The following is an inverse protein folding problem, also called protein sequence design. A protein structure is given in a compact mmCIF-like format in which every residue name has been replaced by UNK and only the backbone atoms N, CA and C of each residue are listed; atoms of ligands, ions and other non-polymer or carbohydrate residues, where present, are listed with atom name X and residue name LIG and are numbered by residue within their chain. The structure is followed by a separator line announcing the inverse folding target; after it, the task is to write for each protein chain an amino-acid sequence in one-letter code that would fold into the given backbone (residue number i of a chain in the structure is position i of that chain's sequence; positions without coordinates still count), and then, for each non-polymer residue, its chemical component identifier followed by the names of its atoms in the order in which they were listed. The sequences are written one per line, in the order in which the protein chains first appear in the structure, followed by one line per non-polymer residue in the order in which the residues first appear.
data_IF_162427245483
#
_entry.id   IF_162427245483
#
_cell.length_a   1.000
_cell.length_b   1.000
_cell.length_c   1.000
_cell.angle_alpha   90.00
_cell.angle_beta   90.00
_cell.angle_gamma   90.00
#
_symmetry.space_group_name_H-M   'P 1'
#
loop_
_entity.id
_entity.type
_entity.pdbx_description
1 polymer ?
#
# COMPACT_ATOMS: atom_id res chain seq x y z
N UNK A 1 27.83 -48.08 50.90
CA UNK A 1 28.59 -47.31 49.97
C UNK A 1 27.55 -46.44 49.46
N UNK A 2 28.34 -45.05 49.67
CA UNK A 2 27.44 -43.28 49.66
C UNK A 2 27.28 -43.50 47.95
N UNK A 3 26.62 -42.95 47.18
CA UNK A 3 26.60 -42.17 45.62
C UNK A 3 24.81 -41.88 45.76
N UNK A 4 24.49 -40.42 46.39
CA UNK A 4 23.92 -39.42 45.47
C UNK A 4 22.92 -39.40 44.81
N UNK A 5 21.66 -38.72 45.08
CA UNK A 5 20.89 -38.09 44.65
C UNK A 5 20.69 -37.61 43.23
N UNK A 6 20.09 -37.82 42.50
CA UNK A 6 19.18 -36.47 41.24
C UNK A 6 17.96 -36.32 41.97
N UNK A 7 17.44 -35.45 42.60
CA UNK A 7 15.76 -34.78 42.69
C UNK A 7 15.53 -34.37 41.12
N UNK A 8 14.99 -35.00 40.47
CA UNK A 8 14.24 -34.25 39.53
C UNK A 8 12.82 -33.35 39.75
N UNK A 9 13.59 -31.94 39.78
CA UNK A 9 12.47 -31.05 40.08
C UNK A 9 11.36 -31.17 38.93
N UNK A 10 10.36 -31.48 38.87
CA UNK A 10 9.16 -30.97 37.76
C UNK A 10 8.61 -29.54 38.14
N UNK A 11 9.39 -28.66 37.90
CA UNK A 11 8.65 -27.13 37.76
C UNK A 11 8.29 -26.99 36.71
N UNK A 12 6.94 -26.49 37.71
CA UNK A 12 5.27 -26.42 36.20
C UNK A 12 4.98 -24.72 36.12
N UNK A 13 5.92 -24.51 34.61
CA UNK A 13 5.89 -23.11 34.78
C UNK A 13 4.20 -23.06 34.02
N UNK A 14 3.62 -22.40 35.19
CA UNK A 14 2.03 -22.29 34.87
C UNK A 14 2.39 -20.85 34.58
N UNK A 15 2.63 -20.55 33.08
CA UNK A 15 2.75 -18.97 32.54
C UNK A 15 1.40 -18.29 33.69
N UNK A 16 1.78 -17.05 33.85
CA UNK A 16 1.25 -16.47 34.58
C UNK A 16 -0.21 -15.70 33.61
N UNK A 17 -1.54 -16.10 33.61
CA UNK A 17 -2.79 -16.05 33.16
C UNK A 17 -2.40 -14.00 32.76
N UNK A 18 -1.85 -13.10 32.21
CA UNK A 18 -1.96 -12.21 31.66
C UNK A 18 -3.63 -11.64 31.43
N UNK A 19 -4.10 -11.18 32.86
CA UNK A 19 -5.20 -10.45 32.79
C UNK A 19 -5.48 -9.05 31.70
N UNK A 20 -6.22 -9.12 30.60
CA UNK A 20 -6.24 -7.91 30.45
C UNK A 20 -6.69 -6.70 30.91
N UNK A 21 -6.01 -6.25 31.89
CA UNK A 21 -6.25 -4.98 32.14
C UNK A 21 -5.84 -3.80 31.32
N UNK A 22 -7.96 -3.51 30.51
CA UNK A 22 -7.76 -2.69 30.06
C UNK A 22 -7.20 -1.39 30.30
N UNK A 23 -6.33 -1.06 28.87
CA UNK A 23 -5.77 -0.26 28.73
C UNK A 23 -6.87 1.06 27.90
N UNK A 24 -6.47 2.13 28.87
CA UNK A 24 -7.29 3.54 28.44
C UNK A 24 -7.19 4.00 27.10
N UNK A 25 -8.37 4.38 26.68
CA UNK A 25 -8.66 4.27 25.02
C UNK A 25 -7.83 5.66 24.76
N UNK A 26 -7.55 6.14 25.71
CA UNK A 26 -6.99 7.94 25.39
C UNK A 26 -5.71 7.64 24.70
N UNK A 27 -4.85 6.22 24.82
CA UNK A 27 -3.23 6.62 24.44
C UNK A 27 -3.44 6.03 22.94
N UNK A 28 -4.43 5.75 21.98
CA UNK A 28 -4.34 5.22 20.70
C UNK A 28 -4.19 6.34 19.76
N UNK A 29 -5.05 6.94 20.11
CA UNK A 29 -5.39 8.51 19.69
C UNK A 29 -3.86 9.58 18.78
N UNK A 30 -2.63 8.65 19.59
CA UNK A 30 -1.67 9.33 19.19
C UNK A 30 -0.42 9.36 18.28
N UNK A 31 -0.82 8.09 17.16
CA UNK A 31 -0.16 7.61 16.11
C UNK A 31 -0.58 8.08 15.21
N UNK A 32 -1.94 8.96 14.53
CA UNK A 32 -1.73 9.76 13.32
C UNK A 32 -0.98 10.71 13.33
N UNK A 33 -0.42 11.34 12.48
CA UNK A 33 -0.42 13.02 11.86
C UNK A 33 1.39 12.92 11.86
N UNK A 34 1.86 12.08 11.32
CA UNK A 34 3.62 12.10 11.32
C UNK A 34 3.70 12.08 10.01
N UNK A 35 3.47 13.47 8.67
CA UNK A 35 3.66 13.10 7.57
C UNK A 35 4.82 12.17 6.97
N UNK A 36 4.30 11.36 6.59
CA UNK A 36 5.06 10.37 5.89
C UNK A 36 6.32 11.00 4.89
N UNK A 37 7.67 11.11 5.55
CA UNK A 37 8.21 11.97 5.13
C UNK A 37 9.30 11.17 3.88
N UNK A 38 9.08 11.65 2.91
CA UNK A 38 10.36 11.33 1.05
C UNK A 38 11.49 10.58 1.36
N UNK A 39 11.83 10.30 0.78
CA UNK A 39 13.51 9.96 0.45
C UNK A 39 14.25 10.73 0.24
N UNK A 40 15.66 11.17 0.08
CA UNK A 40 16.31 12.35 -0.18
C UNK A 40 16.40 11.51 -1.90
N UNK A 41 15.88 12.35 -2.97
CA UNK A 41 15.88 11.74 -4.16
C UNK A 41 15.17 11.46 -4.90
N UNK A 42 13.53 11.54 -4.24
CA UNK A 42 12.46 11.06 -4.25
C UNK A 42 12.14 12.12 -5.39
N UNK A 43 11.26 11.35 -6.47
CA UNK A 43 11.26 12.05 -7.44
C UNK A 43 9.89 12.61 -7.77
N UNK A 44 8.73 11.78 -7.01
CA UNK A 44 7.51 12.87 -6.55
C UNK A 44 6.66 12.62 -5.31
N UNK A 45 8.12 13.13 -4.15
CA UNK A 45 7.57 13.22 -3.50
C UNK A 45 6.49 13.78 -2.60
N UNK A 46 5.47 14.73 -3.64
CA UNK A 46 4.55 15.35 -3.20
C UNK A 46 3.36 14.61 -3.44
N UNK A 47 3.16 12.94 -3.72
CA UNK A 47 2.05 12.15 -3.51
C UNK A 47 2.43 10.96 -2.58
N UNK A 48 3.84 10.87 -2.27
CA UNK A 48 4.30 10.09 -0.64
C UNK A 48 2.92 9.97 -0.24
N UNK A 49 2.92 10.87 0.44
CA UNK A 49 1.68 11.20 1.55
C UNK A 49 0.21 10.54 0.92
N UNK A 50 -0.31 10.69 -0.35
CA UNK A 50 -1.26 10.52 -0.66
C UNK A 50 -1.65 8.99 -0.68
N UNK A 51 -0.22 8.26 -1.32
CA UNK A 51 -0.20 6.91 -1.25
C UNK A 51 -0.35 6.00 -0.41
N UNK A 52 0.49 6.90 1.41
CA UNK A 52 0.27 6.29 2.14
C UNK A 52 -0.84 5.95 2.68
N UNK A 53 -1.93 7.13 2.67
CA UNK A 53 -3.50 7.76 3.12
C UNK A 53 -4.18 6.72 2.29
N UNK A 54 -3.80 6.02 1.12
CA UNK A 54 -4.75 5.24 0.27
C UNK A 54 -4.17 4.09 0.23
N UNK A 55 -3.17 3.30 1.36
CA UNK A 55 -2.97 2.27 1.73
C UNK A 55 -2.06 1.31 1.72
N UNK A 56 -1.02 2.33 0.48
CA UNK A 56 0.19 1.40 -0.19
C UNK A 56 1.26 1.73 1.16
N UNK A 57 2.46 0.52 1.29
CA UNK A 57 3.27 0.11 2.19
C UNK A 57 4.43 0.96 2.06
N UNK A 58 4.58 1.34 3.26
CA UNK A 58 6.30 2.17 2.82
C UNK A 58 7.25 1.05 2.15
N UNK A 59 7.39 -0.21 1.95
CA UNK A 59 8.49 -0.83 1.15
C UNK A 59 7.79 -0.68 -0.28
N UNK A 60 6.66 -0.10 -1.13
CA UNK A 60 6.50 -0.14 -2.24
C UNK A 60 6.37 1.11 -2.48
N UNK A 61 7.10 2.56 -1.76
CA UNK A 61 6.90 3.82 -2.32
C UNK A 61 7.79 4.41 -3.18
N UNK A 62 8.98 3.77 -2.73
CA UNK A 62 10.43 3.93 -3.59
C UNK A 62 9.77 3.33 -5.32
N UNK A 63 9.20 2.56 -5.42
CA UNK A 63 9.20 1.83 -6.71
C UNK A 63 7.57 2.51 -7.18
N UNK A 64 6.73 2.76 -6.22
CA UNK A 64 5.59 3.91 -7.09
C UNK A 64 6.21 4.74 -7.57
N UNK A 65 7.15 5.58 -6.78
CA UNK A 65 7.86 7.15 -6.87
C UNK A 65 8.24 6.84 -8.54
N UNK A 66 9.20 5.83 -8.61
CA UNK A 66 9.79 5.42 -9.54
C UNK A 66 9.15 5.67 -11.13
N UNK A 67 7.46 5.19 -10.58
CA UNK A 67 6.32 4.31 -12.01
C UNK A 67 5.90 6.02 -11.95
N UNK A 68 5.15 6.77 -10.93
CA UNK A 68 4.87 8.19 -11.30
C UNK A 68 5.66 8.90 -12.29
N UNK A 69 6.61 8.86 -12.09
CA UNK A 69 8.17 9.70 -13.00
C UNK A 69 7.89 8.98 -14.30
N UNK A 70 7.99 7.43 -14.58
CA UNK A 70 7.90 7.10 -15.69
C UNK A 70 6.75 7.26 -16.15
N UNK A 71 6.01 7.38 -16.03
CA UNK A 71 4.65 7.30 -16.43
C UNK A 71 3.82 8.99 -16.81
N UNK A 72 4.08 9.55 -15.97
CA UNK A 72 3.58 10.92 -16.57
C UNK A 72 4.76 11.77 -15.49
N UNK A 73 5.93 12.46 -15.29
CA UNK A 73 6.49 12.93 -14.72
C UNK A 73 5.89 13.54 -13.59
N UNK A 74 5.03 13.17 -12.75
CA UNK A 74 4.50 13.21 -11.47
C UNK A 74 2.67 14.33 -11.99
N UNK A 75 2.70 14.54 -12.95
CA UNK A 75 1.46 15.28 -13.88
C UNK A 75 0.31 14.43 -13.57
N UNK A 76 -0.46 15.25 -13.10
CA UNK A 76 -1.90 14.34 -12.98
C UNK A 76 -3.06 14.64 -13.89
N UNK A 77 -2.68 15.47 -14.89
CA UNK A 77 -4.00 15.43 -15.87
C UNK A 77 -3.39 14.87 -17.46
N UNK A 78 -2.63 14.02 -17.27
CA UNK A 78 -1.96 13.39 -18.12
C UNK A 78 -3.29 12.44 -18.66
N UNK A 79 -3.53 12.14 -20.17
CA UNK A 79 -3.94 11.11 -20.96
C UNK A 79 -3.27 10.94 -21.97
N UNK A 80 -2.55 9.36 -21.97
CA UNK A 80 -2.15 8.95 -23.06
C UNK A 80 -3.46 8.76 -24.24
N UNK A 81 -3.62 8.92 -25.02
CA UNK A 81 -4.92 8.24 -26.02
C UNK A 81 -4.71 7.39 -26.92
N UNK A 82 -3.30 7.57 -27.05
CA UNK A 82 -2.30 6.02 -28.00
C UNK A 82 -2.84 5.04 -27.77
N UNK A 83 -2.86 4.51 -26.33
CA UNK A 83 -3.01 3.27 -25.37
C UNK A 83 -4.45 2.78 -25.80
N UNK A 84 -4.77 1.60 -25.93
CA UNK A 84 -5.53 0.60 -26.49
C UNK A 84 -6.52 1.05 -25.15
N UNK A 85 -7.72 0.67 -25.73
CA UNK A 85 -9.50 0.71 -24.51
C UNK A 85 -9.73 1.78 -23.68
N UNK A 86 -9.10 3.58 -24.97
CA UNK A 86 -9.51 4.44 -24.58
C UNK A 86 -8.84 5.00 -23.93
N UNK A 87 -7.60 4.80 -23.78
CA UNK A 87 -5.77 5.45 -23.27
C UNK A 87 -5.64 5.05 -21.91
N UNK A 88 -4.41 5.61 -21.21
CA UNK A 88 -4.05 5.70 -20.09
C UNK A 88 -4.47 7.02 -19.01
N UNK A 89 -5.00 6.90 -17.88
CA UNK A 89 -4.63 8.27 -17.33
C UNK A 89 -3.66 8.54 -16.01
N UNK A 90 -3.52 9.99 -15.84
CA UNK A 90 -2.88 10.49 -14.37
C UNK A 90 -1.94 9.70 -14.51
N UNK A 91 -1.23 10.14 -13.00
CA UNK A 91 0.07 10.14 -12.63
C UNK A 91 0.28 8.70 -12.79
N UNK A 92 0.31 7.35 -12.82
CA UNK A 92 0.12 5.83 -12.78
C UNK A 92 -0.11 5.62 -14.14
N UNK A 93 -0.57 6.52 -15.15
CA UNK A 93 -1.20 6.09 -16.54
C UNK A 93 -2.03 4.71 -16.57
N UNK A 94 -2.98 4.65 -15.24
CA UNK A 94 -4.13 3.02 -15.41
C UNK A 94 -4.45 3.43 -16.72
N UNK A 95 -4.26 2.36 -17.52
CA UNK A 95 -5.10 2.22 -18.64
C UNK A 95 -6.77 1.81 -18.35
N UNK A 96 -7.52 2.63 -19.27
CA UNK A 96 -8.70 2.75 -19.79
C UNK A 96 -9.47 1.00 -19.85
N UNK A 97 -8.53 -0.21 -19.52
CA UNK A 97 -8.84 -1.39 -19.61
C UNK A 97 -9.33 -1.80 -18.12
N UNK A 98 -9.14 -1.10 -17.00
CA UNK A 98 -9.59 -1.04 -15.99
C UNK A 98 -10.46 -0.48 -15.10
N UNK A 99 -11.07 0.20 -15.81
CA UNK A 99 -11.95 1.38 -15.81
C UNK A 99 -13.60 0.86 -15.47
N UNK A 100 -14.15 0.12 -15.71
CA UNK A 100 -15.07 -1.01 -15.86
C UNK A 100 -14.92 -1.35 -14.40
N UNK A 101 -14.12 -2.42 -14.01
CA UNK A 101 -13.27 -3.01 -13.13
C UNK A 101 -13.71 -2.70 -11.95
N UNK A 102 -12.59 -1.29 -11.76
CA UNK A 102 -12.58 -0.65 -10.74
C UNK A 102 -13.93 0.51 -10.83
N UNK A 103 -14.66 0.55 -11.18
CA UNK A 103 -16.28 1.47 -11.46
C UNK A 103 -16.93 -0.11 -10.20
N UNK A 104 -17.12 -0.71 -10.87
CA UNK A 104 -17.64 -2.05 -10.05
C UNK A 104 -17.63 -2.66 -8.70
N UNK A 105 -16.29 -2.04 -8.40
CA UNK A 105 -15.84 -1.60 -6.67
C UNK A 105 -15.59 -0.26 -6.13
N UNK A 106 -16.65 0.51 -6.48
CA UNK A 106 -16.07 1.80 -6.48
C UNK A 106 -15.57 2.79 -6.25
N UNK A 107 -14.58 2.51 -6.60
CA UNK A 107 -12.96 3.47 -6.85
C UNK A 107 -13.12 4.31 -7.10
N UNK A 108 -14.12 4.70 -8.52
CA UNK A 108 -13.84 5.88 -9.14
C UNK A 108 -15.68 5.68 -9.95
N UNK A 109 -15.86 6.97 -10.48
CA UNK A 109 -17.55 6.45 -11.09
C UNK A 109 -17.09 6.88 -12.86
N UNK A 110 -15.87 7.53 -13.02
CA UNK A 110 -15.77 7.80 -14.58
C UNK A 110 -14.51 8.14 -15.11
N UNK A 111 -13.85 7.55 -15.83
CA UNK A 111 -12.36 7.57 -16.28
C UNK A 111 -12.18 9.12 -15.58
N UNK A 112 -12.59 10.22 -16.10
CA UNK A 112 -12.09 11.35 -15.84
C UNK A 112 -11.66 11.36 -14.54
N UNK A 113 -12.14 10.78 -13.24
CA UNK A 113 -11.43 10.93 -11.79
C UNK A 113 -10.15 10.14 -11.78
N UNK A 114 -9.51 9.70 -12.96
CA UNK A 114 -7.87 8.93 -12.80
C UNK A 114 -6.91 10.30 -12.80
N UNK A 115 -7.50 11.91 -12.88
CA UNK A 115 -6.49 12.87 -13.06
C UNK A 115 -6.71 13.64 -11.26
N UNK A 116 -7.57 12.89 -10.55
CA UNK A 116 -7.29 12.98 -8.87
C UNK A 116 -6.33 12.22 -8.61
N UNK A 117 -5.03 12.65 -8.22
CA UNK A 117 -4.22 11.77 -7.55
C UNK A 117 -4.32 10.68 -6.64
N UNK A 118 -5.55 10.93 -5.47
CA UNK A 118 -5.70 9.98 -4.84
C UNK A 118 -6.33 8.90 -5.21
N UNK A 119 -7.72 9.00 -6.21
CA UNK A 119 -8.53 8.44 -7.37
C UNK A 119 -7.59 7.14 -7.91
N UNK A 120 -6.30 7.82 -8.27
CA UNK A 120 -5.19 7.29 -9.81
C UNK A 120 -4.52 6.38 -8.43
N UNK A 121 -4.06 6.92 -7.21
CA UNK A 121 -2.86 5.80 -7.07
C UNK A 121 -4.08 4.43 -5.77
N UNK A 122 -4.84 5.01 -5.45
CA UNK A 122 -6.27 4.16 -5.01
C UNK A 122 -6.56 3.46 -6.33
N UNK A 123 -6.25 3.40 -7.18
CA UNK A 123 -6.74 2.78 -8.32
C UNK A 123 -5.64 1.66 -8.55
N UNK A 124 -4.54 2.41 -8.77
CA UNK A 124 -3.89 1.63 -8.95
C UNK A 124 -2.99 0.21 -7.69
N UNK A 125 -3.23 0.19 -6.72
CA UNK A 125 -3.55 0.16 -5.51
C UNK A 125 -4.21 -1.25 -5.86
N UNK A 126 -5.38 -1.37 -6.09
CA UNK A 126 -6.72 -2.36 -6.34
C UNK A 126 -5.82 -3.01 -7.62
N UNK A 127 -5.22 -2.17 -8.67
CA UNK A 127 -4.41 -3.35 -9.87
C UNK A 127 -3.80 -4.02 -9.43
N UNK A 128 -2.86 -3.31 -8.36
CA UNK A 128 -1.77 -3.93 -7.97
C UNK A 128 -1.69 -5.33 -7.09
N UNK A 129 -2.86 -5.08 -6.27
CA UNK A 129 -3.40 -6.45 -5.29
C UNK A 129 -3.99 -7.42 -6.11
N UNK A 130 -4.40 -7.05 -7.13
CA UNK A 130 -5.50 -8.32 -8.12
C UNK A 130 -4.26 -8.78 -8.83
N UNK A 131 -3.06 -8.25 -9.46
CA UNK A 131 -2.01 -8.98 -10.08
C UNK A 131 -0.89 -9.48 -9.07
N UNK A 132 -0.81 -8.92 -7.95
CA UNK A 132 -0.36 -9.59 -7.04
C UNK A 132 -0.71 -10.87 -6.73
N UNK A 133 -1.71 -10.41 -5.94
CA UNK A 133 -2.82 -12.14 -6.23
C UNK A 133 -2.39 -13.02 -7.04
N UNK A 134 -3.13 -12.52 -8.06
CA UNK A 134 -3.29 -13.99 -9.49
C UNK A 134 -2.17 -14.16 -10.19
N UNK A 135 -0.84 -13.16 -9.88
CA UNK A 135 0.30 -12.93 -10.93
C UNK A 135 1.49 -13.41 -10.19
N UNK A 136 1.69 -13.12 -8.64
CA UNK A 136 2.80 -12.94 -7.78
C UNK A 136 3.68 -11.94 -8.29
N UNK A 137 2.85 -11.27 -8.85
CA UNK A 137 3.57 -9.97 -9.45
C UNK A 137 2.73 -8.91 -9.49
N UNK A 138 2.65 -7.84 -8.40
CA UNK A 138 1.51 -6.98 -8.01
C UNK A 138 2.17 -5.77 -9.42
N UNK A 139 3.47 -5.29 -9.80
CA UNK A 139 3.60 -4.40 -10.52
C UNK A 139 3.45 -4.88 -12.08
N UNK A 140 3.65 -5.92 -12.52
CA UNK A 140 3.18 -6.63 -13.75
C UNK A 140 2.59 -6.02 -14.45
N UNK A 141 1.13 -5.35 -14.40
CA UNK A 141 0.68 -4.56 -15.28
C UNK A 141 1.08 -3.00 -15.54
N UNK A 142 1.78 -2.85 -15.53
CA UNK A 142 3.47 -1.54 -15.36
C UNK A 142 4.39 -1.92 -16.11
N UNK A 143 4.71 -3.36 -16.79
CA UNK A 143 5.70 -3.73 -16.84
C UNK A 143 7.13 -4.07 -16.16
N UNK A 144 6.80 -4.03 -15.01
CA UNK A 144 8.14 -4.07 -13.85
C UNK A 144 8.03 -5.08 -12.96
#
# INVERSE_FOLDING_TARGET
MKLLAIIVALGGFSAPLVTSEHIPLKQVEARGDVPYQPMPGARCPQFWQTAVNVGWTQAQLSTLDYLMWRESRCKTGLRNADDPNGGSFGIVQVNGFWVKWLRERGVLEKASDLYKPEVNLLSALFIYNYADNRYQNGWGPWNL
#
